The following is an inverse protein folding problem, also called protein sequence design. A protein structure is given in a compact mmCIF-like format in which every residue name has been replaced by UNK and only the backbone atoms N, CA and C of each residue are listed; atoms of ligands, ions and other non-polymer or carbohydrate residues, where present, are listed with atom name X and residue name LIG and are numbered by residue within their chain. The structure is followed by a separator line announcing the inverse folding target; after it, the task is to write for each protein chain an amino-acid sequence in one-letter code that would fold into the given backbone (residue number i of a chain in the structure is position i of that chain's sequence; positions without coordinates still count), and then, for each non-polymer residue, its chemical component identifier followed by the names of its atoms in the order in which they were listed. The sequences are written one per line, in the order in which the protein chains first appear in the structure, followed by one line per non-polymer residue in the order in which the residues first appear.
data_IF_088799969672
#
_entry.id   IF_088799969672
#
_cell.length_a   1.000
_cell.length_b   1.000
_cell.length_c   1.000
_cell.angle_alpha   90.00
_cell.angle_beta   90.00
_cell.angle_gamma   90.00
#
_symmetry.space_group_name_H-M   'P 1'
#
loop_
_entity.id
_entity.type
_entity.pdbx_description
1 polymer ?
#
# COMPACT_ATOMS: atom_id res chain seq x y z
N UNK A 1 -43.60 25.59 11.36
CA UNK A 1 -42.19 24.95 11.71
C UNK A 1 -42.11 24.02 12.73
N UNK A 2 -41.88 22.54 12.94
CA UNK A 2 -42.72 21.47 13.60
C UNK A 2 -41.46 21.13 14.69
N UNK A 3 -42.03 21.58 16.00
CA UNK A 3 -41.35 21.79 17.19
C UNK A 3 -40.27 20.82 17.21
N UNK A 4 -41.05 19.37 16.97
CA UNK A 4 -40.93 18.23 16.69
C UNK A 4 -39.39 17.89 16.23
N UNK A 5 -39.47 18.49 15.03
CA UNK A 5 -38.06 18.10 14.44
C UNK A 5 -36.89 18.92 14.42
N UNK A 6 -37.31 20.29 15.16
CA UNK A 6 -35.95 20.89 15.59
C UNK A 6 -35.39 20.39 17.00
N UNK A 7 -36.54 19.49 17.75
CA UNK A 7 -35.97 18.84 18.84
C UNK A 7 -34.76 17.21 18.29
N UNK A 8 -35.32 16.73 17.25
CA UNK A 8 -34.83 15.52 16.24
C UNK A 8 -33.06 16.10 16.17
N UNK A 9 -33.20 17.69 15.60
CA UNK A 9 -32.25 18.07 15.03
C UNK A 9 -30.90 18.05 16.00
N UNK A 10 -31.36 18.80 17.25
CA UNK A 10 -30.61 19.27 18.76
C UNK A 10 -30.09 18.32 19.18
N UNK A 11 -30.93 16.58 19.02
CA UNK A 11 -30.44 15.50 19.69
C UNK A 11 -29.34 14.78 18.81
N UNK A 12 -29.38 15.34 17.56
CA UNK A 12 -28.79 14.64 16.91
C UNK A 12 -27.49 15.08 16.64
N UNK A 13 -27.38 16.37 16.76
CA UNK A 13 -26.64 17.45 17.08
C UNK A 13 -25.27 17.40 18.51
N UNK A 14 -26.42 16.53 19.48
CA UNK A 14 -25.56 16.47 21.05
C UNK A 14 -24.96 14.86 20.64
N UNK A 15 -25.25 13.95 19.82
CA UNK A 15 -24.89 13.02 20.03
C UNK A 15 -23.69 12.81 18.79
N UNK A 16 -23.96 13.14 18.16
CA UNK A 16 -22.52 13.61 17.24
C UNK A 16 -21.59 14.17 18.24
N UNK A 17 -21.59 15.57 18.72
CA UNK A 17 -20.92 16.04 19.50
C UNK A 17 -20.39 15.25 20.56
N UNK A 18 -20.90 13.97 21.59
CA UNK A 18 -20.85 12.67 21.77
C UNK A 18 -19.81 12.13 21.99
N UNK A 19 -19.96 11.54 20.50
CA UNK A 19 -19.35 10.75 19.37
C UNK A 19 -17.88 11.01 19.24
N UNK A 20 -17.85 12.59 18.57
CA UNK A 20 -16.64 13.04 18.46
C UNK A 20 -15.59 13.31 19.87
N UNK A 21 -16.79 13.81 20.92
CA UNK A 21 -15.74 14.07 22.16
C UNK A 21 -15.13 12.90 22.78
N UNK A 22 -15.54 11.72 22.57
CA UNK A 22 -15.53 10.13 23.44
C UNK A 22 -14.36 9.61 22.15
N UNK A 23 -14.13 9.50 20.60
CA UNK A 23 -13.41 9.03 19.86
C UNK A 23 -11.96 10.39 20.17
N UNK A 24 -12.66 12.20 20.00
CA UNK A 24 -11.31 12.53 20.73
C UNK A 24 -10.38 11.88 22.00
N UNK A 25 -11.15 11.67 23.03
CA UNK A 25 -10.52 11.62 24.37
C UNK A 25 -10.18 10.26 24.44
N UNK A 26 -10.45 8.90 23.51
CA UNK A 26 -9.97 7.89 23.25
C UNK A 26 -8.98 7.71 22.47
N UNK A 27 -9.15 9.36 21.31
CA UNK A 27 -7.42 9.35 20.49
C UNK A 27 -6.74 9.59 21.45
N UNK A 28 -6.81 10.51 22.58
CA UNK A 28 -5.93 11.16 23.34
C UNK A 28 -5.04 10.56 24.25
N UNK A 29 -5.75 9.32 24.63
CA UNK A 29 -5.09 8.25 25.58
C UNK A 29 -4.38 7.14 25.21
N UNK A 30 -5.27 7.21 23.63
CA UNK A 30 -3.78 5.95 23.23
C UNK A 30 -2.74 6.60 22.79
N UNK A 31 -2.85 7.73 22.57
CA UNK A 31 -1.61 8.78 21.67
C UNK A 31 -0.37 8.43 23.36
N UNK A 32 -1.21 9.34 24.27
CA UNK A 32 -0.42 9.32 25.27
C UNK A 32 0.55 8.36 25.73
N UNK A 33 -0.57 7.08 25.78
CA UNK A 33 0.12 6.00 26.45
C UNK A 33 1.27 5.29 25.37
N UNK A 34 1.07 5.32 23.75
CA UNK A 34 1.89 5.53 22.97
C UNK A 34 2.71 5.92 23.00
N UNK A 35 4.08 7.11 23.72
CA UNK A 35 4.41 8.17 23.70
C UNK A 35 5.20 8.09 24.75
N UNK A 36 4.81 6.92 25.77
CA UNK A 36 5.51 6.88 27.29
C UNK A 36 6.44 5.53 26.60
N UNK A 37 6.02 4.53 26.18
CA UNK A 37 6.22 3.21 25.91
C UNK A 37 7.58 3.36 24.60
N UNK A 38 7.56 4.16 23.62
CA UNK A 38 8.28 4.08 22.66
C UNK A 38 9.93 4.28 22.96
N UNK A 39 9.84 5.02 24.06
CA UNK A 39 11.20 5.49 24.53
C UNK A 39 11.92 3.98 24.72
N UNK A 40 11.33 3.42 25.10
CA UNK A 40 12.00 1.98 25.48
C UNK A 40 11.84 0.60 24.54
N UNK A 41 11.33 1.23 23.29
CA UNK A 41 10.95 -0.57 22.39
C UNK A 41 12.12 -0.24 21.53
N UNK A 42 12.86 -1.33 21.64
CA UNK A 42 13.91 -1.91 20.87
C UNK A 42 13.66 -2.34 19.40
N UNK A 43 14.09 -2.27 18.45
CA UNK A 43 13.89 -1.85 17.51
C UNK A 43 13.99 -3.43 16.75
N UNK A 44 12.61 -3.63 16.13
CA UNK A 44 12.41 -5.05 15.85
C UNK A 44 11.56 -4.96 14.35
N UNK A 45 11.99 -4.53 13.13
CA UNK A 45 11.16 -4.45 12.30
C UNK A 45 11.02 -5.75 11.39
N UNK A 46 9.66 -5.85 10.81
CA UNK A 46 9.52 -7.04 10.42
C UNK A 46 10.20 -7.61 8.92
N UNK A 47 11.04 -8.36 8.99
CA UNK A 47 12.16 -8.38 8.06
C UNK A 47 11.76 -9.64 6.90
N UNK A 48 11.60 -8.99 5.51
CA UNK A 48 11.17 -9.94 4.52
C UNK A 48 12.44 -9.76 3.21
N UNK A 49 12.09 -10.30 2.25
CA UNK A 49 12.67 -10.70 0.81
C UNK A 49 12.17 -9.31 -0.07
N UNK A 50 12.60 -9.25 -1.16
CA UNK A 50 11.89 -8.25 -2.21
C UNK A 50 11.23 -6.90 -1.93
N UNK A 51 12.13 -6.65 -1.34
CA UNK A 51 11.80 -4.78 -1.14
C UNK A 51 10.88 -3.82 -1.86
N UNK A 52 10.71 -4.00 -3.36
CA UNK A 52 10.14 -3.20 -4.45
C UNK A 52 8.65 -3.41 -3.90
N UNK A 53 8.59 -4.82 -3.30
CA UNK A 53 6.95 -5.28 -3.34
C UNK A 53 5.91 -4.14 -2.48
N UNK A 54 6.44 -3.94 -1.48
CA UNK A 54 6.27 -2.96 -0.47
C UNK A 54 6.54 -1.00 -0.49
N UNK A 55 6.85 -1.15 -1.85
CA UNK A 55 6.95 0.61 -2.46
C UNK A 55 5.71 0.72 -3.07
N UNK A 56 5.41 2.30 -2.78
CA UNK A 56 3.64 2.77 -3.57
C UNK A 56 4.41 2.96 -5.09
N UNK A 57 3.46 2.42 -6.32
CA UNK A 57 4.46 2.54 -7.29
C UNK A 57 3.57 4.37 -8.15
N UNK A 58 2.66 4.32 -8.06
CA UNK A 58 1.72 5.65 -7.96
C UNK A 58 2.03 7.01 -7.77
N UNK A 59 1.66 7.96 -8.38
CA UNK A 59 2.00 9.64 -7.18
C UNK A 59 0.30 10.06 -7.26
N UNK A 60 -1.09 9.03 -7.31
CA UNK A 60 -1.70 9.78 -6.74
C UNK A 60 -1.86 9.25 -5.68
N UNK A 61 -2.01 7.81 -4.92
CA UNK A 61 -1.62 7.26 -3.91
C UNK A 61 -0.58 7.54 -2.57
N UNK A 62 1.14 7.87 -3.21
CA UNK A 62 1.42 8.92 -2.90
C UNK A 62 1.28 9.93 -2.29
N UNK A 63 0.57 10.91 -3.22
CA UNK A 63 0.21 12.13 -2.52
C UNK A 63 -1.00 11.91 -1.65
N UNK A 64 -1.48 10.93 -1.21
CA UNK A 64 -2.49 10.48 -0.18
C UNK A 64 -2.24 9.83 0.68
N UNK A 65 -0.29 9.63 1.29
CA UNK A 65 -0.18 9.59 2.01
C UNK A 65 0.16 7.53 2.16
N UNK A 66 -0.16 7.48 1.02
CA UNK A 66 0.27 5.94 0.29
C UNK A 66 -1.47 5.07 0.47
N UNK A 67 -2.52 5.66 0.41
CA UNK A 67 -3.77 5.44 0.45
C UNK A 67 -4.16 4.94 -0.55
N UNK A 68 -4.92 3.69 -0.75
CA UNK A 68 -5.25 3.08 -2.44
C UNK A 68 -6.52 2.30 -2.10
N UNK A 69 -6.30 1.14 -0.81
CA UNK A 69 -7.34 0.13 -1.08
C UNK A 69 -8.79 -0.37 -1.46
N UNK A 70 -9.02 1.97 -0.69
CA UNK A 70 -10.68 2.33 -1.12
C UNK A 70 -10.88 3.58 -1.86
N UNK A 71 -10.05 3.66 -2.61
CA UNK A 71 -9.95 5.66 -3.34
C UNK A 71 -10.76 4.90 -4.75
N UNK A 72 -11.13 6.04 -5.06
CA UNK A 72 -11.83 5.80 -6.05
C UNK A 72 -11.04 4.76 -7.53
N UNK A 73 -11.83 3.89 -8.04
CA UNK A 73 -10.87 3.30 -9.15
C UNK A 73 -10.24 4.14 -10.11
N UNK A 74 -9.01 3.61 -10.30
CA UNK A 74 -8.21 4.16 -11.13
C UNK A 74 -7.43 3.07 -12.06
N UNK A 75 -6.43 3.36 -13.31
CA UNK A 75 -5.54 2.74 -13.60
C UNK A 75 -4.56 1.69 -12.72
N UNK A 76 -4.01 2.56 -11.89
CA UNK A 76 -2.93 1.79 -10.82
C UNK A 76 -3.87 1.00 -10.03
N UNK A 77 -4.61 0.86 -9.83
CA UNK A 77 -5.67 0.07 -8.90
C UNK A 77 -4.90 -1.57 -8.66
N UNK A 78 -3.97 -2.06 -9.75
CA UNK A 78 -3.47 -3.08 -9.42
C UNK A 78 -2.73 -3.44 -8.68
N UNK A 79 -2.33 -2.37 -8.01
CA UNK A 79 -1.38 -2.51 -6.69
C UNK A 79 -2.14 -2.38 -5.44
N UNK A 80 -3.22 -1.45 -5.67
CA UNK A 80 -3.59 -1.48 -4.31
C UNK A 80 -5.22 -2.31 -3.93
N UNK A 81 -5.61 -2.53 -5.00
CA UNK A 81 -6.83 -3.69 -4.78
C UNK A 81 -7.28 -3.51 -6.00
N UNK A 82 -7.03 -4.92 -6.65
CA UNK A 82 -7.54 -4.78 -8.33
C UNK A 82 -9.14 -5.28 -8.45
N UNK A 83 -9.53 -5.46 -7.10
CA UNK A 83 -11.11 -5.66 -6.96
C UNK A 83 -11.65 -4.47 -7.99
N UNK A 84 -11.30 -3.21 -7.39
CA UNK A 84 -11.64 -1.90 -8.08
C UNK A 84 -12.11 -1.89 -9.85
N UNK A 85 -11.43 -2.50 -10.17
CA UNK A 85 -11.59 -2.33 -11.71
C UNK A 85 -12.70 -2.66 -12.65
N UNK A 86 -13.64 -3.32 -11.84
CA UNK A 86 -14.96 -3.70 -12.93
C UNK A 86 -15.98 -2.48 -12.86
N UNK A 87 -15.36 -1.71 -11.46
CA UNK A 87 -16.24 -0.25 -11.41
C UNK A 87 -15.45 1.36 -11.90
N UNK A 88 -14.11 0.79 -12.69
CA UNK A 88 -13.43 1.61 -13.34
C UNK A 88 -14.38 2.29 -14.95
N UNK A 89 -14.80 3.81 -14.66
CA UNK A 89 -15.50 4.32 -15.84
C UNK A 89 -15.51 3.98 -17.17
N UNK A 90 -13.83 3.84 -17.38
CA UNK A 90 -13.06 3.63 -18.93
C UNK A 90 -13.48 2.36 -18.90
N UNK A 91 -13.19 2.12 -20.05
CA UNK A 91 -13.25 0.05 -20.64
C UNK A 91 -11.98 -0.48 -20.59
N UNK A 92 -10.73 0.65 -20.70
CA UNK A 92 -9.50 0.25 -20.63
C UNK A 92 -8.61 1.31 -20.42
N UNK A 93 -7.61 0.75 -19.71
CA UNK A 93 -6.16 2.19 -19.14
C UNK A 93 -4.90 1.65 -19.30
N UNK A 94 -4.12 2.76 -19.60
CA UNK A 94 -2.86 2.29 -18.83
C UNK A 94 -1.95 3.32 -18.45
N UNK A 95 -1.27 2.82 -17.04
CA UNK A 95 -0.56 3.74 -16.31
C UNK A 95 1.08 3.26 -16.67
N UNK A 96 2.30 4.70 -16.54
CA UNK A 96 3.28 4.62 -16.02
C UNK A 96 3.75 5.04 -14.93
N UNK A 97 4.34 4.63 -14.49
CA UNK A 97 4.58 5.28 -13.22
C UNK A 97 6.18 5.20 -13.31
N UNK A 98 6.83 6.45 -12.05
CA UNK A 98 8.21 6.28 -12.47
C UNK A 98 8.31 7.04 -11.11
N UNK A 99 9.54 6.13 -9.56
CA UNK A 99 9.43 6.84 -9.12
C UNK A 99 11.50 6.57 -8.94
N UNK A 100 11.95 7.43 -8.61
CA UNK A 100 13.27 8.10 -7.90
C UNK A 100 13.77 7.82 -6.66
N UNK A 101 14.22 6.59 -6.40
CA UNK A 101 14.06 5.86 -4.70
C UNK A 101 15.36 6.92 -4.14
N UNK A 102 15.21 7.01 -2.97
CA UNK A 102 16.22 7.39 -2.29
C UNK A 102 17.29 8.44 -2.94
N UNK A 103 17.03 9.26 -3.46
CA UNK A 103 17.79 9.81 -4.51
C UNK A 103 19.20 10.78 -3.35
N UNK A 104 18.64 11.10 -2.37
CA UNK A 104 19.55 12.21 -1.28
C UNK A 104 20.73 10.85 -0.47
N UNK A 105 20.01 9.65 -1.04
CA UNK A 105 21.78 8.84 -0.45
C UNK A 105 22.24 7.88 -1.82
N UNK A 106 21.67 7.74 -2.96
CA UNK A 106 22.32 7.21 -3.83
C UNK A 106 21.28 7.79 -5.34
N UNK A 107 22.05 7.86 -6.26
CA UNK A 107 21.74 8.54 -7.43
C UNK A 107 20.55 7.35 -8.39
N UNK A 108 21.20 6.54 -8.13
CA UNK A 108 20.46 5.26 -9.23
C UNK A 108 19.52 4.56 -9.09
N UNK A 109 18.72 4.88 -7.76
CA UNK A 109 17.95 3.48 -7.26
C UNK A 109 16.59 4.12 -7.65
N UNK A 110 15.91 3.74 -8.81
CA UNK A 110 14.60 3.65 -9.61
C UNK A 110 13.60 2.66 -9.46
N UNK A 111 12.28 3.25 -9.53
CA UNK A 111 11.46 1.86 -9.88
C UNK A 111 10.57 2.79 -10.69
N UNK A 112 10.52 1.64 -11.80
CA UNK A 112 9.61 1.48 -12.87
C UNK A 112 8.46 0.74 -12.85
N UNK A 113 7.12 1.23 -13.11
CA UNK A 113 6.00 0.22 -12.94
C UNK A 113 4.89 0.90 -14.20
N UNK A 114 4.57 -0.12 -14.76
CA UNK A 114 3.43 0.08 -15.91
C UNK A 114 2.44 -0.76 -15.41
N UNK A 115 1.15 -0.19 -15.40
CA UNK A 115 -0.12 -0.81 -15.06
C UNK A 115 -1.39 -0.78 -16.11
N UNK A 116 -2.34 -1.56 -16.40
CA UNK A 116 -3.04 -1.50 -17.26
C UNK A 116 -4.50 -2.20 -16.98
N UNK A 117 -5.30 -2.10 -17.26
CA UNK A 117 -6.47 -2.93 -17.29
C UNK A 117 -7.59 -2.95 -18.76
N UNK A 118 -8.37 -3.77 -18.60
CA UNK A 118 -9.52 -3.92 -19.57
C UNK A 118 -10.65 -4.38 -19.05
N UNK A 119 -11.97 -4.41 -19.27
CA UNK A 119 -12.94 -4.16 -18.78
C UNK A 119 -13.97 -5.34 -19.96
N UNK A 120 -13.79 -6.65 -19.52
CA UNK A 120 -15.03 -7.54 -20.24
C UNK A 120 -16.36 -7.14 -19.68
N UNK A 121 -16.81 -6.53 -20.63
CA UNK A 121 -18.42 -6.39 -20.18
C UNK A 121 -18.52 -5.15 -19.16
N UNK A 122 -20.00 -5.31 -18.03
CA UNK A 122 -19.95 -4.89 -17.76
C UNK A 122 -19.70 -5.17 -15.70
N UNK A 123 -19.50 -6.05 -16.05
CA UNK A 123 -19.27 -6.98 -14.67
C UNK A 123 -17.92 -7.87 -14.48
N UNK A 124 -16.95 -7.60 -15.31
CA UNK A 124 -16.05 -8.10 -15.01
C UNK A 124 -14.43 -7.58 -15.81
N UNK A 125 -13.66 -7.60 -15.22
CA UNK A 125 -11.91 -7.05 -15.91
C UNK A 125 -10.90 -8.09 -15.72
N UNK A 126 -9.91 -7.48 -16.42
CA UNK A 126 -8.73 -8.43 -16.74
C UNK A 126 -7.28 -7.00 -16.57
N UNK A 127 -6.48 -7.31 -15.77
CA UNK A 127 -5.45 -6.50 -15.53
C UNK A 127 -4.22 -7.10 -14.86
N UNK A 128 -3.39 -6.48 -15.34
CA UNK A 128 -1.88 -6.63 -15.12
C UNK A 128 -0.83 -5.46 -15.09
N UNK A 129 -0.12 -5.77 -14.11
CA UNK A 129 1.58 -5.24 -13.90
C UNK A 129 2.96 -5.70 -14.33
N UNK A 130 3.64 -4.28 -14.83
CA UNK A 130 4.99 -4.94 -14.65
C UNK A 130 5.74 -3.86 -13.96
N UNK A 131 6.23 -4.17 -12.84
CA UNK A 131 7.24 -4.05 -12.20
C UNK A 131 9.04 -4.09 -12.27
N UNK A 132 9.92 -3.22 -12.53
CA UNK A 132 10.89 -2.51 -12.19
C UNK A 132 11.92 -2.39 -11.55
N UNK A 133 12.68 -2.66 -10.38
CA UNK A 133 13.38 -1.80 -9.58
C UNK A 133 14.93 -2.26 -9.21
N UNK A 134 15.46 -0.85 -10.21
CA UNK A 134 16.76 -0.84 -9.96
C UNK A 134 17.57 -0.32 -8.09
N UNK A 135 18.82 -1.68 -8.08
CA UNK A 135 18.82 -1.45 -7.16
C UNK A 135 20.30 -0.38 -7.60
N UNK A 136 20.67 0.55 -8.08
CA UNK A 136 21.62 1.15 -8.81
C UNK A 136 23.28 0.00 -9.37
N UNK A 137 24.61 1.16 -9.30
CA UNK A 137 25.90 -0.04 -9.07
C UNK A 137 26.39 -0.01 -7.87
N UNK A 138 26.40 -1.28 -7.92
CA UNK A 138 27.17 -1.60 -6.80
C UNK A 138 28.97 -2.25 -6.90
N UNK A 139 30.13 -1.84 -6.43
CA UNK A 139 31.19 -1.74 -7.02
C UNK A 139 31.47 -3.39 -5.86
N UNK A 140 32.17 -4.26 -6.67
CA UNK A 140 31.85 -5.32 -5.91
C UNK A 140 33.22 -5.49 -5.75
N UNK A 141 34.20 -6.36 -4.69
CA UNK A 141 35.64 -6.55 -4.15
C UNK A 141 36.13 -6.67 -5.00
N UNK A 142 36.34 -7.61 -6.30
CA UNK A 142 37.12 -7.75 -7.23
C UNK A 142 37.07 -6.79 -8.08
N UNK A 143 36.70 -5.65 -7.80
CA UNK A 143 36.62 -4.31 -9.33
C UNK A 143 35.66 -4.60 -10.52
N UNK A 144 34.98 -5.52 -10.25
CA UNK A 144 33.61 -5.68 -11.35
C UNK A 144 32.50 -4.81 -10.93
N UNK A 145 31.50 -4.44 -11.46
CA UNK A 145 30.77 -3.05 -11.26
C UNK A 145 29.20 -4.58 -11.50
N UNK A 146 28.70 -4.64 -10.58
CA UNK A 146 27.53 -5.64 -10.87
C UNK A 146 25.94 -4.50 -10.30
N UNK A 147 24.92 -4.66 -11.33
CA UNK A 147 23.25 -4.32 -10.99
C UNK A 147 22.32 -5.01 -10.67
N UNK A 148 22.61 -5.02 -9.34
CA UNK A 148 21.04 -5.64 -8.66
C UNK A 148 20.11 -5.37 -8.86
N UNK A 149 19.01 -5.89 -9.18
CA UNK A 149 17.54 -5.37 -9.90
C UNK A 149 16.50 -6.29 -9.04
N UNK A 150 15.02 -6.05 -8.81
CA UNK A 150 13.80 -7.05 -8.94
C UNK A 150 13.17 -6.38 -9.76
N UNK A 151 12.69 -7.39 -10.26
CA UNK A 151 11.19 -7.52 -10.95
C UNK A 151 9.92 -8.60 -10.82
N UNK A 152 8.72 -7.98 -11.30
CA UNK A 152 7.57 -8.88 -11.04
C UNK A 152 6.69 -8.11 -11.94
N UNK A 153 5.81 -9.37 -12.62
CA UNK A 153 4.91 -9.19 -13.29
C UNK A 153 3.57 -10.11 -12.42
N UNK A 154 2.38 -9.29 -13.10
CA UNK A 154 1.47 -9.84 -12.17
C UNK A 154 -0.09 -9.61 -13.37
N UNK A 155 -0.71 -10.94 -13.25
CA UNK A 155 -1.96 -10.57 -13.86
C UNK A 155 -3.15 -11.09 -13.09
N UNK A 156 -4.57 -10.08 -12.89
CA UNK A 156 -5.89 -9.87 -12.13
C UNK A 156 -6.85 -10.55 -13.51
N UNK A 157 -8.00 -11.02 -12.28
CA UNK A 157 -9.06 -11.55 -13.13
C UNK A 157 -10.26 -10.93 -11.72
N UNK A 158 -10.66 -9.96 -11.86
CA UNK A 158 -11.89 -8.84 -11.04
C UNK A 158 -13.40 -9.66 -11.52
N UNK A 159 -13.84 -9.70 -10.77
CA UNK A 159 -15.83 -9.69 -11.26
C UNK A 159 -16.19 -9.25 -9.91
N UNK A 160 -17.50 -8.43 -10.51
CA UNK A 160 -18.76 -8.24 -9.97
C UNK A 160 -19.69 -9.04 -9.34
N UNK A 161 -19.91 -9.60 -7.86
CA UNK A 161 -21.17 -10.20 -7.51
C UNK A 161 -22.41 -9.49 -7.29
N UNK A 162 -22.25 -8.35 -7.31
CA UNK A 162 -23.17 -7.13 -7.24
C UNK A 162 -23.18 -6.21 -7.93
N UNK A 163 -23.89 -5.50 -7.91
CA UNK A 163 -23.60 -3.59 -8.15
C UNK A 163 -22.93 -3.17 -7.52
N UNK A 164 -22.86 -3.46 -6.19
CA UNK A 164 -21.85 -2.84 -4.85
C UNK A 164 -20.64 -3.65 -4.51
N UNK A 165 -20.42 -5.29 -5.30
CA UNK A 165 -19.69 -5.45 -4.77
C UNK A 165 -18.63 -6.57 -5.30
N UNK A 166 -17.35 -6.53 -5.64
CA UNK A 166 -16.26 -7.09 -6.56
C UNK A 166 -15.08 -7.63 -5.57
N UNK A 167 -14.83 -9.17 -6.12
CA UNK A 167 -13.58 -9.64 -6.06
C UNK A 167 -12.64 -9.68 -6.93
N UNK A 168 -11.46 -10.16 -6.68
CA UNK A 168 -10.43 -10.30 -7.22
C UNK A 168 -9.49 -11.40 -6.80
N UNK A 169 -8.86 -11.86 -8.07
CA UNK A 169 -7.84 -12.93 -7.28
C UNK A 169 -6.40 -12.82 -8.65
N UNK A 170 -5.26 -12.65 -8.21
CA UNK A 170 -4.12 -12.22 -9.56
C UNK A 170 -3.21 -13.32 -9.01
N UNK A 171 -2.33 -13.20 -9.82
CA UNK A 171 -1.14 -14.73 -9.92
C UNK A 171 0.30 -13.59 -10.01
N UNK A 172 1.08 -13.70 -9.45
CA UNK A 172 2.65 -12.80 -9.57
C UNK A 172 3.83 -13.25 -9.55
N UNK A 173 4.15 -13.69 -10.73
CA UNK A 173 6.16 -14.34 -10.74
C UNK A 173 6.72 -12.51 -9.93
N UNK A 174 7.76 -13.20 -9.53
CA UNK A 174 8.61 -12.31 -9.03
C UNK A 174 10.18 -12.72 -9.15
N UNK A 175 11.09 -12.25 -9.35
CA UNK A 175 12.28 -12.09 -9.86
C UNK A 175 13.46 -10.91 -9.35
N UNK A 176 14.22 -11.65 -8.53
CA UNK A 176 15.19 -10.99 -7.82
C UNK A 176 16.67 -11.38 -8.15
N UNK A 177 17.28 -10.68 -8.68
CA UNK A 177 18.91 -10.81 -8.66
C UNK A 177 19.63 -9.40 -7.70
N UNK A 178 20.14 -10.04 -6.79
CA UNK A 178 21.15 -9.34 -5.34
C UNK A 178 22.43 -9.99 -5.65
N UNK A 179 23.06 -10.57 -6.42
CA UNK A 179 24.27 -11.20 -6.59
C UNK A 179 25.16 -9.61 -5.96
N UNK A 180 26.17 -9.70 -5.55
CA UNK A 180 27.41 -8.59 -5.10
C UNK A 180 28.46 -9.02 -5.92
N UNK A 181 28.51 -10.68 -6.09
CA UNK A 181 30.06 -11.53 -6.69
C UNK A 181 29.21 -11.96 -7.79
N UNK A 182 29.88 -12.75 -8.88
CA UNK A 182 29.83 -13.68 -9.57
C UNK A 182 29.70 -15.09 -8.87
N UNK A 183 30.33 -15.30 -7.37
CA UNK A 183 30.50 -16.72 -7.21
C UNK A 183 29.03 -17.20 -7.36
N UNK A 184 29.73 -19.35 -7.52
CA UNK A 184 29.52 -19.94 -7.58
C UNK A 184 28.14 -20.19 -6.63
N UNK A 185 28.26 -19.26 -5.35
CA UNK A 185 26.89 -19.72 -4.76
C UNK A 185 26.47 -18.67 -4.81
N UNK A 186 26.44 -17.71 -5.00
CA UNK A 186 25.49 -16.60 -5.00
C UNK A 186 24.16 -16.37 -6.68
N UNK A 187 22.88 -17.01 -6.44
CA UNK A 187 21.94 -17.30 -7.77
C UNK A 187 20.65 -16.38 -7.82
N UNK A 188 20.67 -15.38 -8.74
CA UNK A 188 19.13 -14.89 -8.51
C UNK A 188 17.95 -16.00 -7.99
N UNK A 189 17.33 -15.25 -7.57
CA UNK A 189 15.73 -15.88 -7.23
C UNK A 189 14.57 -15.52 -7.49
N UNK A 190 13.44 -16.63 -7.63
CA UNK A 190 12.33 -16.40 -8.11
C UNK A 190 11.18 -16.86 -7.42
N UNK A 191 10.50 -16.27 -7.17
CA UNK A 191 9.42 -16.72 -6.55
C UNK A 191 7.68 -16.56 -7.39
N UNK A 192 6.47 -17.17 -6.77
CA UNK A 192 5.20 -17.06 -7.20
C UNK A 192 4.48 -16.82 -5.86
N UNK A 193 3.83 -15.90 -6.13
CA UNK A 193 2.87 -15.22 -4.92
C UNK A 193 1.43 -15.32 -5.93
N UNK A 194 0.42 -15.37 -4.99
CA UNK A 194 -0.87 -14.75 -5.17
C UNK A 194 -1.47 -13.65 -4.57
N UNK A 195 -2.51 -12.98 -4.88
CA UNK A 195 -3.12 -11.96 -4.14
C UNK A 195 -5.21 -11.94 -4.75
N UNK A 196 -5.42 -11.53 -3.37
CA UNK A 196 -6.75 -11.53 -2.86
C UNK A 196 -7.59 -10.67 -2.25
N UNK A 197 -8.33 -10.05 -3.34
CA UNK A 197 -9.33 -8.79 -3.29
C UNK A 197 -10.65 -8.55 -2.95
N UNK A 198 -10.97 -7.66 -2.37
CA UNK A 198 -11.99 -7.37 -2.41
C UNK A 198 -12.73 -5.99 -2.12
N UNK A 199 -13.57 -5.68 -2.63
CA UNK A 199 -14.15 -3.79 -3.21
C UNK A 199 -15.90 -3.87 -3.11
N UNK A 200 -15.69 -2.90 -2.31
CA UNK A 200 -17.31 -2.66 -1.88
C UNK A 200 -17.62 -1.09 -2.06
N UNK A 201 -18.59 -0.88 -3.01
CA UNK A 201 -18.26 0.43 -3.63
C UNK A 201 -20.15 0.74 -3.37
N UNK A 202 -20.58 1.90 -2.61
CA UNK A 202 -22.07 2.29 -2.29
C UNK A 202 -22.13 3.54 -2.40
N UNK A 203 -22.98 4.23 -2.69
CA UNK A 203 -24.25 5.52 -2.08
C UNK A 203 -24.48 5.80 -1.50
N UNK A 204 -24.30 6.56 -0.32
CA UNK A 204 -24.92 6.82 1.14
C UNK A 204 -25.25 8.33 1.23
N UNK A 205 -26.43 8.29 1.95
CA UNK A 205 -26.97 10.10 1.99
C UNK A 205 -26.49 10.98 3.54
N UNK A 206 -25.41 11.57 3.33
CA UNK A 206 -24.97 12.38 4.21
C UNK A 206 -26.06 13.38 4.04
N UNK A 207 -26.75 14.00 5.03
CA UNK A 207 -27.73 14.35 5.18
C UNK A 207 -28.21 14.32 3.81
N UNK A 208 -28.42 15.64 3.14
CA UNK A 208 -28.94 16.40 1.60
C UNK A 208 -28.13 15.80 0.39
N UNK A 209 -27.05 15.07 1.00
CA UNK A 209 -25.86 14.82 -0.22
C UNK A 209 -25.69 12.82 -0.58
N UNK A 210 -26.40 12.66 -1.57
CA UNK A 210 -25.25 11.55 -1.93
C UNK A 210 -23.77 11.34 -1.70
N UNK A 211 -23.02 10.68 -1.21
CA UNK A 211 -21.63 10.32 -1.00
C UNK A 211 -21.67 9.12 -1.43
N UNK A 212 -20.26 8.72 -1.95
CA UNK A 212 -19.81 7.65 -2.45
C UNK A 212 -18.73 7.16 -1.55
N UNK A 213 -19.01 5.88 -0.90
CA UNK A 213 -18.78 4.90 0.15
C UNK A 213 -17.59 3.57 -0.39
N UNK A 214 -16.50 3.79 -0.33
CA UNK A 214 -15.23 2.64 -0.47
C UNK A 214 -15.24 2.14 0.39
N UNK A 215 -15.10 1.07 0.59
CA UNK A 215 -14.19 0.12 1.80
C UNK A 215 -13.77 -1.05 0.47
N UNK A 216 -12.03 -1.61 0.75
CA UNK A 216 -11.35 -2.48 0.19
C UNK A 216 -10.68 -3.42 1.18
N UNK A 217 -10.42 -4.58 0.85
CA UNK A 217 -9.56 -5.28 0.93
C UNK A 217 -8.52 -5.85 0.05
N UNK A 218 -7.27 -6.01 0.46
CA UNK A 218 -6.25 -6.49 -0.53
C UNK A 218 -5.49 -7.68 0.63
N UNK A 219 -5.33 -8.50 0.45
CA UNK A 219 -4.07 -9.79 0.94
C UNK A 219 -3.18 -9.92 -0.26
N UNK A 220 -2.30 -9.73 -0.10
CA UNK A 220 -1.25 -9.60 -1.47
C UNK A 220 0.12 -10.25 -1.06
N UNK A 221 0.56 -10.69 -2.50
CA UNK A 221 1.70 -11.29 -2.05
C UNK A 221 2.54 -12.67 -1.03
N UNK A 222 0.40 -13.27 -1.32
CA UNK A 222 0.76 -14.93 -0.38
C UNK A 222 1.54 -15.64 -1.03
N UNK A 223 2.52 -16.10 -1.17
CA UNK A 223 3.34 -17.32 -1.88
C UNK A 223 4.66 -18.05 -1.32
N UNK A 224 5.60 -18.44 -1.83
CA UNK A 224 6.54 -18.92 -1.02
C UNK A 224 7.41 -18.40 -0.92
N UNK A 225 8.26 -18.93 -0.02
CA UNK A 225 9.68 -18.36 0.33
C UNK A 225 10.47 -17.78 -1.13
N UNK A 226 11.40 -16.99 -0.86
CA UNK A 226 12.70 -16.72 -1.83
C UNK A 226 13.75 -17.19 -0.88
N UNK A 227 14.63 -17.84 -2.06
CA UNK A 227 16.02 -18.06 -1.51
C UNK A 227 17.05 -18.00 -2.43
N UNK A 228 18.37 -17.45 -2.34
CA UNK A 228 19.29 -16.95 -3.16
C UNK A 228 20.90 -17.43 -2.59
N UNK A 229 20.77 -18.49 -1.60
CA UNK A 229 21.74 -19.55 -1.44
C UNK A 229 21.46 -20.86 -1.46
N UNK A 230 20.38 -21.25 -1.46
CA UNK A 230 19.93 -22.57 -1.35
C UNK A 230 19.13 -22.42 -0.35
N UNK A 231 18.56 -24.00 -0.11
CA UNK A 231 16.56 -24.04 0.47
C UNK A 231 16.94 -23.90 1.83
N UNK A 232 18.16 -23.63 2.00
CA UNK A 232 18.40 -23.52 3.71
C UNK A 232 17.96 -22.01 4.21
N UNK A 233 18.45 -21.65 3.43
CA UNK A 233 18.05 -19.64 3.45
C UNK A 233 17.70 -18.89 2.71
N UNK A 234 15.96 -19.60 2.73
CA UNK A 234 14.94 -19.39 2.24
C UNK A 234 14.24 -18.02 3.03
N UNK A 235 13.80 -16.57 2.64
CA UNK A 235 13.61 -15.37 2.99
C UNK A 235 11.86 -15.41 2.66
N UNK A 236 11.01 -15.00 3.67
CA UNK A 236 9.70 -14.67 3.46
C UNK A 236 9.36 -13.60 2.26
N UNK A 237 8.22 -14.05 1.75
CA UNK A 237 7.76 -12.35 0.55
C UNK A 237 7.29 -11.37 1.42
N UNK A 238 7.07 -10.23 1.41
CA UNK A 238 6.29 -9.52 2.48
C UNK A 238 4.89 -9.70 1.53
N UNK A 239 4.19 -10.58 2.06
CA UNK A 239 2.81 -10.82 2.07
C UNK A 239 1.94 -9.47 3.38
N UNK A 240 1.00 -9.20 2.68
CA UNK A 240 0.70 -8.04 3.16
C UNK A 240 -1.07 -8.26 3.22
N UNK A 241 -1.92 -7.84 4.11
CA UNK A 241 -3.48 -7.36 4.66
C UNK A 241 -3.30 -5.50 4.65
N UNK A 242 -3.61 -5.58 3.43
CA UNK A 242 -4.60 -3.88 3.54
C UNK A 242 -5.91 -3.60 3.61
N UNK A 243 -6.42 -2.70 4.48
CA UNK A 243 -7.98 -2.49 4.60
C UNK A 243 -8.26 -1.11 4.51
N UNK A 244 -9.15 -1.05 3.82
CA UNK A 244 -9.00 0.74 3.41
C UNK A 244 -10.37 1.21 3.61
N UNK A 245 -10.60 2.31 3.96
CA UNK A 245 -12.15 3.26 3.54
C UNK A 245 -11.99 4.11 3.21
N UNK A 246 -13.11 4.81 1.93
CA UNK A 246 -12.89 6.08 1.87
C UNK A 246 -14.42 6.27 1.50
N UNK A 247 -14.25 7.81 1.59
CA UNK A 247 -15.57 8.74 1.27
C UNK A 247 -15.53 9.74 0.57
N UNK A 248 -16.11 9.91 -0.29
CA UNK A 248 -16.17 11.15 -1.60
C UNK A 248 -17.76 11.91 -1.34
N UNK A 249 -17.18 13.11 -1.08
CA UNK A 249 -18.67 13.83 -0.93
C UNK A 249 -18.69 14.98 -2.10
N UNK A 250 -19.62 15.19 -2.92
CA UNK A 250 -19.72 16.00 -3.74
C UNK A 250 -20.31 17.28 -2.78
N UNK A 251 -19.11 18.18 -3.58
CA UNK A 251 -19.38 19.62 -2.81
C UNK A 251 -20.73 20.36 -3.72
N UNK A 252 -20.53 20.75 -5.15
CA UNK A 252 -21.12 20.79 -5.91
C UNK A 252 -21.32 19.87 -7.35
N UNK A 253 -21.70 20.59 -8.26
CA UNK A 253 -21.33 20.20 -9.78
C UNK A 253 -19.83 19.97 -10.29
N UNK A 254 -18.87 20.72 -9.81
CA UNK A 254 -17.68 21.06 -10.54
C UNK A 254 -16.53 20.26 -9.42
N UNK A 255 -16.92 20.60 -7.80
CA UNK A 255 -16.23 20.23 -6.71
C UNK A 255 -16.65 18.81 -5.99
N UNK A 256 -15.91 18.11 -5.63
CA UNK A 256 -15.61 16.98 -4.72
C UNK A 256 -14.68 17.03 -3.98
N UNK A 257 -15.02 16.19 -2.95
CA UNK A 257 -13.47 16.17 -1.57
C UNK A 257 -14.08 14.66 -1.09
N UNK A 258 -12.81 14.35 -1.16
CA UNK A 258 -12.38 12.45 -0.92
C UNK A 258 -11.63 12.59 0.23
N UNK A 259 -11.84 11.77 1.50
CA UNK A 259 -11.45 11.42 2.34
C UNK A 259 -11.21 9.46 2.70
N UNK A 260 -9.71 9.10 2.92
CA UNK A 260 -9.37 7.67 2.79
C UNK A 260 -8.53 7.35 4.16
N UNK A 261 -8.63 6.12 4.58
CA UNK A 261 -7.90 6.04 5.45
C UNK A 261 -7.41 4.00 5.37
N UNK A 262 -6.27 3.89 5.42
CA UNK A 262 -5.77 2.59 5.17
C UNK A 262 -4.85 1.98 6.32
N UNK A 263 -5.29 0.85 6.64
CA UNK A 263 -4.54 0.05 7.28
C UNK A 263 -3.74 -1.47 6.95
N UNK A 264 -2.63 -1.17 6.94
CA UNK A 264 -1.78 -2.46 6.83
C UNK A 264 -0.76 -2.55 7.43
N UNK A 265 -0.89 -4.63 7.32
CA UNK A 265 -0.20 -4.94 8.72
C UNK A 265 0.85 -5.82 7.39
N UNK A 266 2.15 -6.44 7.87
CA UNK A 266 2.55 -7.85 6.97
C UNK A 266 2.27 -8.93 7.69
N UNK A 267 2.06 -9.82 6.72
CA UNK A 267 1.71 -11.19 7.28
C UNK A 267 2.94 -11.98 6.83
N UNK A 268 3.91 -11.54 7.69
CA UNK A 268 4.92 -11.97 7.73
C UNK A 268 6.08 -12.45 9.66
N UNK A 269 5.99 -13.27 9.54
CA UNK A 269 6.16 -13.81 11.26
C UNK A 269 7.36 -12.90 11.58
N UNK A 270 7.56 -12.22 13.29
CA UNK A 270 8.63 -11.80 13.52
C UNK A 270 9.70 -12.25 13.95
N UNK A 271 11.25 -12.49 13.60
CA UNK A 271 11.85 -13.04 13.87
C UNK A 271 12.40 -13.02 15.23
N UNK A 272 11.90 -13.80 16.52
CA UNK A 272 12.25 -14.56 17.83
C UNK A 272 13.68 -13.64 18.12
N UNK A 273 13.22 -12.85 19.69
CA UNK A 273 14.18 -12.27 20.14
C UNK A 273 15.47 -13.00 21.27
N UNK A 274 16.59 -13.37 21.19
CA UNK A 274 17.30 -13.95 21.91
C UNK A 274 17.19 -13.45 23.47
N UNK A 275 16.47 -14.59 24.61
CA UNK A 275 16.42 -14.43 25.79
C UNK A 275 17.35 -14.42 26.62
N UNK A 276 17.05 -13.91 28.16
CA UNK A 276 18.02 -13.78 28.70
C UNK A 276 18.94 -14.63 29.40
N UNK A 277 20.34 -15.12 28.80
CA UNK A 277 20.50 -16.32 29.57
C UNK A 277 20.74 -17.07 28.58
N UNK A 278 19.88 -17.20 27.56
CA UNK A 278 20.15 -18.22 26.59
C UNK A 278 21.33 -18.09 25.28
N UNK A 279 22.11 -19.07 25.14
CA UNK A 279 22.95 -19.54 24.57
C UNK A 279 23.27 -19.06 22.92
N UNK A 280 24.16 -18.45 22.60
CA UNK A 280 23.94 -18.32 21.12
C UNK A 280 23.52 -19.66 19.88
N UNK A 281 23.60 -20.45 20.30
CA UNK A 281 23.54 -21.91 19.66
C UNK A 281 22.23 -22.05 19.74
N UNK A 282 21.34 -21.99 20.65
CA UNK A 282 19.95 -22.14 21.84
C UNK A 282 18.89 -21.39 20.65
N UNK A 283 19.52 -19.90 20.68
CA UNK A 283 19.01 -18.84 20.10
C UNK A 283 18.82 -19.40 18.95
N UNK A 284 19.73 -19.26 18.15
CA UNK A 284 19.91 -20.23 16.52
C UNK A 284 18.64 -21.16 16.04
N UNK A 285 18.89 -21.96 16.82
CA UNK A 285 18.36 -23.06 16.99
C UNK A 285 16.80 -22.88 17.21
N UNK A 286 15.93 -22.21 17.91
CA UNK A 286 15.11 -21.71 17.74
C UNK A 286 14.65 -20.64 17.18
N UNK A 287 15.83 -19.78 16.64
CA UNK A 287 15.29 -18.93 15.21
C UNK A 287 14.72 -20.02 13.88
N UNK A 288 16.03 -20.56 13.73
CA UNK A 288 15.01 -21.84 12.60
C UNK A 288 14.12 -22.52 12.41
N UNK A 289 13.69 -23.23 14.17
CA UNK A 289 12.52 -23.83 14.29
C UNK A 289 11.42 -23.10 14.05
N UNK A 290 11.40 -21.61 14.56
CA UNK A 290 10.27 -20.86 14.60
C UNK A 290 10.62 -19.81 13.95
N UNK A 291 10.86 -19.78 13.05
CA UNK A 291 11.30 -18.73 11.33
C UNK A 291 11.77 -19.28 10.58
N UNK A 292 13.00 -20.02 10.53
CA UNK A 292 13.13 -20.12 9.10
C UNK A 292 12.94 -21.42 8.46
N UNK A 293 12.41 -22.29 9.56
CA UNK A 293 11.27 -23.79 8.80
C UNK A 293 10.01 -24.03 8.98
N UNK A 294 9.74 -22.95 9.13
CA UNK A 294 8.37 -22.41 8.95
C UNK A 294 7.62 -22.25 7.61
N UNK A 295 6.56 -22.87 7.09
CA UNK A 295 6.02 -22.50 5.47
C UNK A 295 5.47 -20.96 5.53
N UNK A 296 5.33 -20.60 4.25
CA UNK A 296 5.00 -19.39 4.14
C UNK A 296 3.11 -19.26 4.73
N UNK A 297 2.67 -20.14 5.03
CA UNK A 297 1.33 -20.09 5.09
C UNK A 297 1.06 -20.10 6.57
N UNK A 298 1.82 -20.83 7.06
CA UNK A 298 1.89 -20.87 8.88
C UNK A 298 2.76 -19.93 9.33
N UNK A 299 3.54 -19.26 8.43
CA UNK A 299 4.07 -17.69 8.62
C UNK A 299 3.38 -16.94 8.83
N UNK A 300 1.77 -16.69 7.88
CA UNK A 300 0.82 -15.67 7.80
C UNK A 300 0.16 -15.77 8.99
N UNK A 301 -0.02 -17.32 9.42
CA UNK A 301 -1.41 -16.87 10.52
C UNK A 301 -0.17 -16.60 11.65
N UNK A 302 0.81 -17.40 12.32
CA UNK A 302 1.74 -16.84 13.30
C UNK A 302 1.90 -15.60 13.52
N UNK A 303 2.39 -15.28 12.02
CA UNK A 303 2.58 -13.50 12.58
C UNK A 303 1.43 -12.33 13.16
N UNK A 304 0.02 -12.95 13.43
CA UNK A 304 -1.02 -12.02 14.18
C UNK A 304 -0.93 -12.24 15.77
N UNK A 305 0.28 -12.88 16.44
CA UNK A 305 0.42 -13.09 17.65
C UNK A 305 2.31 -13.06 17.94
N UNK A 306 2.85 -13.51 17.21
CA UNK A 306 4.50 -13.79 17.50
C UNK A 306 4.94 -12.33 17.91
N UNK A 307 4.69 -11.34 17.71
CA UNK A 307 5.40 -10.72 18.64
C UNK A 307 6.00 -10.49 19.91
N UNK A 308 7.46 -10.41 20.45
CA UNK A 308 7.89 -10.78 21.36
C UNK A 308 7.35 -9.96 22.79
N UNK A 309 7.05 -8.74 22.77
CA UNK A 309 6.10 -7.95 23.58
C UNK A 309 4.80 -8.16 23.34
N UNK A 310 4.04 -8.99 22.68
CA UNK A 310 2.91 -8.98 22.78
C UNK A 310 1.90 -8.16 21.95
N UNK A 311 0.92 -8.26 22.58
CA UNK A 311 -0.33 -7.43 21.73
C UNK A 311 -0.52 -6.27 21.61
N UNK A 312 1.11 -5.20 22.73
CA UNK A 312 1.21 -4.14 22.22
C UNK A 312 1.95 -3.78 21.28
N UNK A 313 3.17 -4.82 21.32
CA UNK A 313 4.11 -4.39 19.98
C UNK A 313 2.72 -5.04 18.43
N UNK A 314 2.29 -6.20 18.78
CA UNK A 314 1.66 -6.32 17.65
C UNK A 314 0.98 -5.46 17.31
N UNK A 315 0.27 -4.25 17.64
CA UNK A 315 -0.27 -3.01 17.11
C UNK A 315 0.61 -2.35 16.83
N UNK A 316 1.70 -2.45 17.17
CA UNK A 316 2.70 -1.33 16.21
C UNK A 316 3.28 -1.74 14.87
N UNK A 317 3.34 -2.99 14.64
CA UNK A 317 3.11 -3.67 13.22
C UNK A 317 1.82 -2.67 12.36
N UNK A 318 1.26 -2.53 13.14
CA UNK A 318 0.10 -1.96 11.94
C UNK A 318 0.40 -0.69 11.62
N UNK A 319 0.74 -0.67 10.12
CA UNK A 319 1.10 0.86 9.67
C UNK A 319 -0.57 1.51 9.38
N UNK A 320 -0.57 2.58 9.09
CA UNK A 320 -2.16 3.10 9.30
C UNK A 320 -1.39 4.80 8.47
N UNK A 321 -2.70 4.92 7.21
CA UNK A 321 -2.46 5.93 6.75
C UNK A 321 -3.65 6.74 6.58
N UNK A 322 -3.65 8.05 6.40
CA UNK A 322 -4.74 8.93 5.65
C UNK A 322 -4.58 9.67 4.58
N UNK A 323 -5.42 10.32 3.85
CA UNK A 323 -5.28 11.01 2.77
C UNK A 323 -6.28 11.64 2.52
N UNK A 324 -6.46 12.59 1.88
CA UNK A 324 -7.65 13.69 1.49
C UNK A 324 -7.27 14.09 -0.13
N UNK A 325 -8.57 13.98 -1.14
CA UNK A 325 -8.07 14.64 -2.12
C UNK A 325 -9.14 15.79 -2.41
N UNK A 326 -9.06 16.59 -2.93
CA UNK A 326 -10.01 17.72 -3.63
C UNK A 326 -9.73 17.64 -5.24
N UNK A 327 -10.77 17.67 -6.22
CA UNK A 327 -10.93 17.59 -7.29
C UNK A 327 -11.53 18.60 -7.92
N UNK A 328 -11.43 19.37 -8.36
CA UNK A 328 -12.01 20.47 -9.35
C UNK A 328 -11.87 20.17 -10.84
N UNK A 329 -13.48 20.46 -11.19
CA UNK A 329 -13.94 20.19 -12.69
C UNK A 329 -13.44 19.08 -13.28
N UNK A 330 -13.29 17.79 -12.64
CA UNK A 330 -12.61 16.26 -13.13
C UNK A 330 -11.52 16.61 -13.65
N UNK A 331 -10.87 18.09 -13.47
CA UNK A 331 -9.58 17.88 -14.29
C UNK A 331 -8.63 18.37 -13.33
N UNK A 332 -8.92 18.78 -12.37
CA UNK A 332 -7.46 19.41 -11.10
C UNK A 332 -7.47 18.93 -9.82
N UNK A 333 -6.92 17.89 -9.43
CA UNK A 333 -6.44 17.57 -8.35
C UNK A 333 -5.49 17.86 -7.41
N UNK A 334 -6.09 18.18 -5.94
CA UNK A 334 -5.42 18.38 -4.95
C UNK A 334 -5.08 17.14 -4.33
N UNK A 335 -4.18 16.98 -3.57
CA UNK A 335 -3.66 15.84 -2.83
C UNK A 335 -3.10 15.85 -1.23
N UNK A 336 -3.38 15.55 -0.53
CA UNK A 336 -2.41 15.76 1.24
C UNK A 336 -2.29 14.26 1.74
N UNK A 337 -1.57 14.21 2.60
CA UNK A 337 -2.06 12.88 3.59
C UNK A 337 -0.87 12.72 4.40
N UNK A 338 -0.91 11.39 5.22
CA UNK A 338 -0.15 11.33 6.41
C UNK A 338 -0.04 9.54 6.44
N UNK A 339 1.32 9.00 6.75
CA UNK A 339 1.85 7.85 6.61
C UNK A 339 2.74 7.47 7.87
N UNK A 340 1.83 6.23 8.54
CA UNK A 340 2.77 6.50 9.81
C UNK A 340 3.14 5.09 10.23
N UNK A 341 4.03 4.50 10.70
CA UNK A 341 4.72 3.03 11.09
C UNK A 341 5.13 3.33 12.49
N UNK A 342 5.33 2.56 13.29
CA UNK A 342 5.84 2.85 14.75
C UNK A 342 7.34 2.62 14.91
N UNK A 343 7.95 3.04 15.77
CA UNK A 343 9.23 3.41 15.70
C UNK A 343 10.25 2.35 15.82
N UNK A 344 9.51 1.38 16.06
CA UNK A 344 10.51 -0.07 16.73
C UNK A 344 9.92 -0.83 15.49
N UNK A 345 9.17 -0.62 14.50
CA UNK A 345 9.17 -1.53 13.33
C UNK A 345 9.41 -0.97 12.17
N UNK A 346 10.35 0.34 12.17
CA UNK A 346 10.73 0.67 10.92
C UNK A 346 10.71 2.43 11.00
N UNK A 347 10.31 2.93 11.57
CA UNK A 347 10.02 4.39 11.51
C UNK A 347 9.68 4.92 10.40
N UNK A 348 8.82 5.01 9.44
CA UNK A 348 8.35 5.75 8.58
C UNK A 348 6.98 6.32 8.66
N UNK A 349 7.22 7.64 8.83
CA UNK A 349 6.33 8.20 9.61
C UNK A 349 6.93 9.92 8.60
N UNK A 350 5.54 10.40 7.42
CA UNK A 350 6.01 11.21 6.88
C UNK A 350 4.69 12.04 6.10
N UNK A 351 4.69 13.24 6.03
CA UNK A 351 3.35 13.65 5.29
C UNK A 351 3.18 13.70 3.51
N UNK A 352 2.49 13.92 3.13
CA UNK A 352 2.27 13.96 1.68
C UNK A 352 1.62 15.06 1.04
N UNK A 353 2.24 15.38 -0.46
CA UNK A 353 1.39 16.30 -0.60
C UNK A 353 1.66 15.93 -2.98
N UNK A 354 0.25 16.20 -3.03
CA UNK A 354 0.65 15.64 -4.07
C UNK A 354 -0.55 16.66 -5.47
N UNK A 355 -0.24 16.65 -6.81
CA UNK A 355 -1.11 17.31 -7.61
C UNK A 355 -1.54 16.37 -9.16
N UNK A 356 -2.62 16.71 -9.57
CA UNK A 356 -3.05 16.04 -11.05
C UNK A 356 -3.46 16.67 -11.85
N UNK A 357 -3.39 16.44 -13.09
CA UNK A 357 -3.94 17.16 -14.04
C UNK A 357 -4.25 15.97 -15.34
N UNK A 358 -5.84 15.93 -15.23
CA UNK A 358 -6.60 14.93 -15.90
C UNK A 358 -6.96 15.96 -17.41
N UNK A 359 -6.72 15.20 -18.78
CA UNK A 359 -7.26 15.58 -19.91
C UNK A 359 -8.23 14.63 -20.28
N UNK A 360 -8.86 14.70 -21.84
CA UNK A 360 -9.64 14.06 -21.99
C UNK A 360 -9.38 12.32 -22.13
N UNK A 361 -7.74 12.47 -22.26
CA UNK A 361 -7.28 11.16 -22.84
C UNK A 361 -6.21 10.80 -22.41
N UNK A 362 -5.44 11.31 -21.31
CA UNK A 362 -4.62 11.47 -20.48
C UNK A 362 -4.28 11.95 -19.08
N UNK A 363 -3.32 11.55 -18.28
CA UNK A 363 -3.61 12.29 -16.85
C UNK A 363 -1.95 12.49 -16.63
N UNK A 364 -1.76 13.18 -15.59
CA UNK A 364 -0.73 13.34 -15.30
C UNK A 364 -0.97 13.96 -13.62
N UNK A 365 0.23 12.99 -12.74
CA UNK A 365 -0.16 12.61 -11.55
C UNK A 365 1.66 13.25 -10.72
N UNK A 366 1.57 14.16 -9.86
CA UNK A 366 2.72 13.98 -8.91
C UNK A 366 2.76 14.12 -7.74
N UNK A 367 3.42 12.98 -6.86
CA UNK A 367 3.56 13.26 -5.87
C UNK A 367 4.72 13.37 -4.74
N UNK A 368 4.84 13.89 -3.55
CA UNK A 368 5.81 14.53 -2.73
C UNK A 368 5.94 14.34 -1.33
N UNK A 369 6.95 13.56 -0.93
CA UNK A 369 7.32 12.70 0.06
C UNK A 369 7.68 13.62 1.15
N UNK A 370 7.41 14.31 1.86
CA UNK A 370 8.04 15.59 3.06
C UNK A 370 8.31 14.09 4.58
N UNK A 371 9.25 13.90 4.89
CA UNK A 371 9.75 13.09 6.28
C UNK A 371 9.33 13.79 7.41
N UNK A 372 8.77 12.89 8.36
CA UNK A 372 8.69 13.70 9.80
C UNK A 372 10.00 12.98 10.72
N UNK A 373 10.47 12.32 10.17
CA UNK A 373 11.81 11.44 11.19
C UNK A 373 12.97 11.86 10.46
N UNK A 374 14.35 11.94 11.11
CA UNK A 374 15.21 12.39 10.62
C UNK A 374 16.08 12.17 10.22
N UNK A 375 15.72 10.84 9.81
CA UNK A 375 16.55 9.53 9.15
C UNK A 375 15.71 8.72 8.40
N UNK A 376 14.70 9.45 7.47
CA UNK A 376 14.16 8.45 6.95
C UNK A 376 14.30 8.57 5.46
N UNK A 377 14.72 7.29 4.98
CA UNK A 377 15.60 7.66 3.41
C UNK A 377 14.74 7.97 2.39
N UNK A 378 12.79 7.95 2.96
CA UNK A 378 12.23 8.24 1.66
C UNK A 378 11.70 10.06 1.54
N UNK A 379 12.73 10.57 2.69
CA UNK A 379 12.58 12.42 2.08
C UNK A 379 12.93 12.54 1.49
N UNK A 380 11.44 13.61 0.89
CA UNK A 380 12.08 13.90 -0.73
C UNK A 380 11.78 13.29 -1.80
N UNK A 381 11.09 12.27 -1.91
CA UNK A 381 10.90 11.62 -2.76
C UNK A 381 9.99 12.16 -3.72
N UNK A 382 10.02 12.03 -5.08
CA UNK A 382 9.27 12.42 -6.07
C UNK A 382 8.91 11.28 -6.85
N UNK A 383 7.44 11.30 -7.07
CA UNK A 383 6.56 10.59 -7.81
C UNK A 383 6.15 10.44 -9.08
N UNK A 384 6.28 10.47 -10.39
CA UNK A 384 5.37 10.96 -11.79
C UNK A 384 4.37 9.75 -11.70
N UNK A 385 3.31 10.21 -12.59
CA UNK A 385 2.23 8.90 -12.95
C UNK A 385 1.83 9.82 -14.23
N UNK A 386 1.57 8.83 -15.52
CA UNK A 386 0.84 9.16 -16.70
C UNK A 386 0.10 7.70 -17.05
N UNK A 387 -1.19 8.49 -17.13
CA UNK A 387 -2.08 7.91 -16.98
C UNK A 387 -2.89 7.88 -18.85
N UNK A 388 -2.85 6.66 -19.50
CA UNK A 388 -3.80 6.77 -20.71
C UNK A 388 -5.47 6.44 -20.53
N UNK A 389 -6.37 7.04 -21.27
CA UNK A 389 -7.59 6.65 -20.99
C UNK A 389 -8.13 6.17 -22.88
N UNK A 390 -8.29 5.03 -22.60
CA UNK A 390 -8.48 4.07 -24.16
C UNK A 390 -9.70 4.81 -24.76
N UNK A 391 -10.83 5.23 -23.63
CA UNK A 391 -11.98 5.75 -24.40
C UNK A 391 -11.58 7.08 -25.00
N UNK A 392 -11.49 7.72 -24.64
CA UNK A 392 -10.83 9.49 -24.59
C UNK A 392 -10.27 9.39 -25.68
N UNK A 393 -8.82 8.07 -25.69
CA UNK A 393 -8.17 8.11 -27.28
C UNK A 393 -9.08 7.74 -28.40
N UNK A 394 -9.71 6.69 -28.59
CA UNK A 394 -11.07 6.30 -29.50
C UNK A 394 -12.00 7.17 -30.20
N UNK A 395 -12.43 8.40 -29.14
CA UNK A 395 -13.37 9.80 -29.41
C UNK A 395 -12.15 10.75 -29.99
N UNK A 396 -10.61 10.72 -30.42
CA UNK A 396 -10.02 11.57 -30.62
C UNK A 396 -9.94 10.91 -32.02
N UNK A 397 -10.01 9.93 -32.76
CA UNK A 397 -9.54 9.05 -33.86
C UNK A 397 -11.16 8.98 -34.80
N UNK A 398 -12.22 9.12 -33.52
CA UNK A 398 -13.76 9.78 -34.43
C UNK A 398 -14.16 10.60 -35.27
N UNK A 399 -12.91 11.70 -34.81
CA UNK A 399 -12.96 12.79 -36.05
C UNK A 399 -12.00 12.79 -37.13
#
# INVERSE_FOLDING_TARGET
LNIEKLKNMEDKGRILRWVMVTLFTIHYSLFSASAQDEKNAMFNPVEHAVISQTIAPDARGAGMGDVGAATDPDVNSQYWNPAKYPFCISRAGIALNYTPWLRQLVNDIDLAYLAGYYRIGDYSAISGSLRYFSLGEVFANDGMTVKPYEMSFDVAYSMMLSEKFSLAAAIRWIYSDLRYDYSEDSKPASAFAADLAMYYNNYVMLGSRECQLGIGLNMSNIGSKISYYGDDESQFLPANLRLGASLMVPIDEYNRFSIAADANKLLVPTVPRQEEGESNSDYQDRVRREYSDISAISGIFKSFGDAPGGLSEELKEIQWSVGAEYVYHDQFSLRAGYHHQAESKGNLKYFTVGGGFKMNVFSLDVGYVISTARSNPLDQTLRFSLTFDMDGIKDLFRH
#
